data_IF_324050877408
#
_entry.id   IF_324050877408
#
_cell.length_a   1.000
_cell.length_b   1.000
_cell.length_c   1.000
_cell.angle_alpha   90.00
_cell.angle_beta   90.00
_cell.angle_gamma   90.00
#
_symmetry.space_group_name_H-M   'P 1'
#
loop_
_entity.id
_entity.type
_entity.pdbx_description
1 polymer ?
#
# COMPACT_ATOMS: atom_id res chain seq x y z
N UNK A 1 18.08 -11.79 4.60
CA UNK A 1 16.58 -11.89 3.75
C UNK A 1 16.81 -11.60 3.06
N UNK A 2 15.74 -11.61 1.56
CA UNK A 2 16.08 -10.68 0.60
C UNK A 2 14.12 -10.18 0.56
N UNK A 3 13.98 -8.90 0.30
CA UNK A 3 12.55 -8.51 -0.02
C UNK A 3 12.50 -8.01 -0.92
N UNK A 4 11.62 -8.11 -1.78
CA UNK A 4 11.01 -8.22 -2.87
C UNK A 4 10.12 -6.73 -3.16
N UNK A 5 10.67 -5.93 -4.15
CA UNK A 5 10.17 -4.32 -4.18
C UNK A 5 9.23 -4.22 -5.53
N UNK A 6 8.15 -4.11 -6.51
CA UNK A 6 7.37 -4.70 -7.13
C UNK A 6 8.04 -3.14 -8.26
N UNK A 7 7.76 -2.98 -9.19
CA UNK A 7 7.53 -1.67 -9.90
C UNK A 7 6.36 -0.67 -9.76
N UNK A 8 5.96 0.32 -9.68
CA UNK A 8 4.86 1.06 -9.67
C UNK A 8 3.82 0.38 -10.69
N UNK A 9 2.68 0.02 -10.31
CA UNK A 9 1.27 -0.49 -11.48
C UNK A 9 0.09 -0.07 -10.99
N UNK A 10 -0.47 0.08 -11.74
CA UNK A 10 -2.24 0.87 -11.55
C UNK A 10 -3.13 -0.07 -12.34
N UNK A 11 -4.38 -0.06 -11.23
CA UNK A 11 -5.24 -0.59 -12.24
C UNK A 11 -6.66 0.24 -12.68
N UNK A 12 -6.38 0.45 -13.92
CA UNK A 12 -6.89 1.01 -14.67
C UNK A 12 -7.61 0.92 -15.66
N UNK A 13 -9.21 0.59 -15.78
CA UNK A 13 -10.14 0.29 -16.52
C UNK A 13 -10.72 -0.98 -16.08
N UNK A 14 -10.05 -2.06 -15.29
CA UNK A 14 -10.33 -3.06 -14.72
C UNK A 14 -8.86 -4.13 -15.58
N UNK A 15 -7.93 -3.37 -15.50
CA UNK A 15 -6.71 -3.74 -16.66
C UNK A 15 -5.47 -3.58 -15.22
N UNK A 16 -4.58 -4.43 -14.73
CA UNK A 16 -3.73 -4.39 -14.17
C UNK A 16 -2.24 -3.67 -15.70
N UNK A 17 -2.02 -2.13 -15.07
CA UNK A 17 -1.22 -1.78 -15.94
C UNK A 17 0.39 -1.91 -15.30
N UNK A 18 1.17 -2.49 -15.83
CA UNK A 18 2.55 -2.29 -15.25
C UNK A 18 3.66 -1.42 -15.70
N UNK A 19 4.57 -0.83 -15.52
CA UNK A 19 5.79 -0.13 -15.31
C UNK A 19 6.07 -0.36 -16.70
N UNK A 20 6.87 -0.18 -17.67
CA UNK A 20 7.73 -0.33 -18.58
C UNK A 20 9.01 0.73 -18.82
N UNK A 21 9.78 0.74 -20.02
CA UNK A 21 11.25 1.05 -19.96
C UNK A 21 11.64 1.83 -18.87
N UNK A 22 12.15 0.61 -17.82
CA UNK A 22 12.73 0.71 -16.58
C UNK A 22 14.37 0.84 -17.22
N UNK A 23 14.65 2.21 -16.49
CA UNK A 23 16.24 2.76 -16.95
C UNK A 23 16.71 2.23 -15.26
N UNK A 24 17.74 1.91 -15.24
CA UNK A 24 18.35 1.94 -14.04
C UNK A 24 19.76 2.46 -13.54
N UNK A 25 20.22 3.47 -12.97
CA UNK A 25 21.36 4.23 -12.86
C UNK A 25 21.88 3.75 -10.95
N UNK A 26 22.64 2.85 -11.24
CA UNK A 26 23.78 2.39 -9.84
C UNK A 26 25.14 3.05 -9.74
N UNK A 27 24.73 3.27 -8.48
CA UNK A 27 26.29 3.85 -8.16
C UNK A 27 26.68 2.85 -6.77
N UNK A 28 27.66 3.27 -5.61
CA UNK A 28 27.89 1.93 -4.60
C UNK A 28 26.73 2.22 -3.81
N UNK A 29 26.03 3.19 -3.40
CA UNK A 29 25.24 3.17 -2.24
C UNK A 29 23.73 3.75 -2.88
N UNK A 30 23.82 3.70 -4.14
CA UNK A 30 22.27 4.91 -4.66
C UNK A 30 22.18 4.10 -6.14
N UNK A 31 20.89 4.14 -6.21
CA UNK A 31 20.43 2.98 -7.22
C UNK A 31 18.90 4.04 -7.59
N UNK A 32 18.94 4.75 -9.07
CA UNK A 32 17.80 5.61 -9.16
C UNK A 32 17.48 4.60 -10.58
N UNK A 33 15.73 4.58 -10.28
CA UNK A 33 14.82 4.12 -11.42
C UNK A 33 13.81 4.72 -11.50
N UNK A 34 13.78 4.97 -13.05
CA UNK A 34 12.59 5.73 -13.99
C UNK A 34 12.09 4.62 -14.91
N UNK A 35 10.67 4.76 -14.49
CA UNK A 35 9.63 4.31 -15.82
C UNK A 35 8.31 4.80 -16.22
N UNK A 36 7.88 4.02 -17.21
CA UNK A 36 6.38 4.74 -17.28
C UNK A 36 5.40 3.63 -16.98
N UNK A 37 4.09 3.87 -17.21
CA UNK A 37 2.85 3.23 -17.29
C UNK A 37 1.61 3.63 -18.47
N UNK A 38 1.79 3.04 -19.14
CA UNK A 38 1.41 3.96 -20.54
C UNK A 38 -0.07 3.28 -20.36
N UNK A 39 -1.31 4.18 -20.13
CA UNK A 39 -2.32 4.01 -20.19
C UNK A 39 -3.11 4.41 -21.18
N UNK A 40 -3.10 3.07 -22.17
CA UNK A 40 -3.99 2.57 -23.12
C UNK A 40 -5.56 2.62 -22.90
N UNK A 41 -6.60 3.52 -23.98
CA UNK A 41 -6.04 4.06 -25.11
C UNK A 41 -5.94 5.63 -24.88
N UNK A 42 -5.84 6.53 -24.39
CA UNK A 42 -5.65 7.77 -24.30
C UNK A 42 -4.77 8.14 -25.00
N UNK A 43 -3.20 7.29 -24.62
CA UNK A 43 -1.64 7.43 -25.35
C UNK A 43 -1.45 8.94 -24.30
N UNK A 44 -1.62 8.72 -23.28
CA UNK A 44 -0.68 9.38 -21.72
C UNK A 44 0.08 8.20 -21.17
N UNK A 45 0.79 8.87 -19.86
CA UNK A 45 0.76 7.44 -19.47
C UNK A 45 1.94 8.04 -17.94
N UNK A 46 1.90 7.44 -16.54
CA UNK A 46 2.32 7.80 -15.57
C UNK A 46 3.61 7.81 -15.74
N UNK A 47 4.64 8.93 -15.51
CA UNK A 47 5.53 8.65 -15.34
C UNK A 47 6.33 8.12 -14.06
N UNK A 48 7.41 8.03 -13.51
CA UNK A 48 7.70 7.61 -12.41
C UNK A 48 9.77 7.63 -12.08
N UNK A 49 9.78 7.71 -10.88
CA UNK A 49 10.59 7.82 -10.45
C UNK A 49 11.25 7.37 -8.71
N UNK A 50 12.35 6.18 -8.51
CA UNK A 50 12.55 5.95 -7.39
C UNK A 50 14.29 6.18 -7.18
N UNK A 51 14.85 6.75 -6.39
CA UNK A 51 15.79 6.36 -5.93
C UNK A 51 16.30 5.74 -4.34
N UNK A 52 16.54 4.94 -4.45
CA UNK A 52 17.08 4.18 -3.32
C UNK A 52 18.77 4.41 -2.92
N UNK A 53 18.40 5.06 -1.40
CA UNK A 53 19.73 5.25 -0.52
C UNK A 53 20.02 4.33 0.38
N UNK A 54 20.78 3.37 0.34
CA UNK A 54 21.01 2.24 1.05
C UNK A 54 21.92 3.69 2.62
N UNK A 55 21.51 2.57 3.88
CA UNK A 55 22.17 4.18 5.05
C UNK A 55 22.39 2.97 5.89
N UNK A 56 22.20 1.52 5.80
CA UNK A 56 22.76 0.39 6.30
C UNK A 56 22.70 -0.65 5.91
N UNK A 57 23.33 -1.92 5.88
CA UNK A 57 22.76 -3.11 5.67
C UNK A 57 21.39 -3.59 5.39
N UNK A 58 20.55 -3.21 6.61
CA UNK A 58 19.38 -3.41 7.06
C UNK A 58 18.27 -2.08 6.48
N UNK A 59 18.61 -1.11 6.63
CA UNK A 59 18.16 0.10 6.19
C UNK A 59 18.34 1.23 5.14
N UNK A 60 17.04 1.34 4.38
CA UNK A 60 17.31 1.84 2.88
C UNK A 60 15.92 3.10 2.79
N UNK A 61 16.50 4.21 2.25
CA UNK A 61 15.68 5.35 2.10
C UNK A 61 15.43 5.54 0.49
N UNK A 62 14.00 5.34 0.28
CA UNK A 62 13.27 6.03 -1.15
C UNK A 62 13.00 7.06 -0.59
N UNK A 63 13.25 7.75 -2.13
CA UNK A 63 12.81 8.92 -2.47
C UNK A 63 12.05 8.39 -4.09
N UNK A 64 10.47 8.92 -3.71
CA UNK A 64 9.52 8.65 -5.08
C UNK A 64 9.03 10.03 -5.42
N UNK A 65 9.27 9.67 -6.83
CA UNK A 65 8.48 10.42 -7.84
C UNK A 65 7.27 10.07 -8.29
N UNK A 66 6.02 10.47 -8.49
CA UNK A 66 5.20 9.41 -9.64
C UNK A 66 4.41 10.88 -10.20
N UNK A 67 4.07 10.78 -11.48
CA UNK A 67 3.41 12.16 -11.62
C UNK A 67 1.85 11.12 -12.81
N UNK A 68 0.60 11.40 -11.84
CA UNK A 68 -0.68 10.53 -12.51
C UNK A 68 -0.81 11.87 -13.65
N UNK A 69 -1.07 11.54 -15.00
CA UNK A 69 -1.59 12.09 -15.74
C UNK A 69 -3.21 12.79 -15.74
N UNK A 70 -3.48 13.58 -16.33
CA UNK A 70 -4.74 13.97 -15.78
C UNK A 70 -5.59 13.38 -17.22
N UNK A 71 -7.04 12.87 -16.86
CA UNK A 71 -7.96 11.82 -17.19
C UNK A 71 -9.32 12.52 -17.69
N UNK A 72 -10.08 12.27 -18.42
CA UNK A 72 -11.48 12.63 -19.18
C UNK A 72 -12.15 12.00 -18.05
N UNK A 73 -13.42 12.95 -17.00
CA UNK A 73 -14.50 12.50 -16.21
C UNK A 73 -15.06 11.68 -16.72
N UNK A 74 -15.13 9.90 -16.59
CA UNK A 74 -15.75 9.30 -17.59
C UNK A 74 -15.94 7.95 -16.19
N UNK A 75 -17.34 7.56 -16.57
CA UNK A 75 -17.80 6.17 -15.87
C UNK A 75 -18.11 6.38 -14.86
N UNK A 76 -18.10 7.54 -13.96
CA UNK A 76 -18.56 8.02 -13.11
C UNK A 76 -20.10 8.08 -12.29
N UNK A 77 -20.47 8.16 -11.55
CA UNK A 77 -22.10 7.80 -10.85
C UNK A 77 -22.64 9.46 -10.82
N UNK A 78 -23.23 9.47 -11.80
CA UNK A 78 -24.13 11.24 -11.91
C UNK A 78 -24.61 11.22 -10.29
N UNK A 79 -25.53 10.62 -9.85
CA UNK A 79 -25.91 10.76 -8.84
C UNK A 79 -24.97 11.01 -7.19
N UNK A 80 -24.55 10.21 -7.03
CA UNK A 80 -22.70 10.56 -6.25
C UNK A 80 -22.31 11.75 -6.50
N UNK A 81 -21.80 12.30 -7.99
CA UNK A 81 -21.33 12.98 -8.08
C UNK A 81 -22.38 14.51 -8.07
N UNK A 82 -23.46 14.49 -7.87
CA UNK A 82 -24.03 15.32 -7.57
C UNK A 82 -24.11 16.34 -6.55
N UNK A 83 -24.03 14.55 -5.26
CA UNK A 83 -23.84 14.70 -3.96
C UNK A 83 -22.34 15.13 -3.35
N UNK A 84 -21.50 14.99 -4.35
CA UNK A 84 -19.91 15.27 -4.06
C UNK A 84 -19.49 16.37 -3.99
N UNK A 85 -20.59 17.24 -5.45
CA UNK A 85 -20.26 17.92 -6.13
C UNK A 85 -19.21 18.59 -6.93
N UNK A 86 -18.39 17.02 -7.70
CA UNK A 86 -17.52 16.95 -8.00
C UNK A 86 -17.71 15.11 -9.22
N UNK A 87 -17.11 15.54 -10.17
CA UNK A 87 -16.82 14.53 -11.10
C UNK A 87 -15.18 14.34 -11.21
N UNK A 88 -15.66 12.47 -11.68
CA UNK A 88 -13.92 12.04 -11.61
C UNK A 88 -13.71 11.05 -12.77
N UNK A 89 -12.77 10.12 -13.04
CA UNK A 89 -12.83 9.75 -13.65
C UNK A 89 -12.59 7.93 -12.82
N UNK A 90 -13.81 7.29 -13.08
CA UNK A 90 -14.21 5.70 -12.16
C UNK A 90 -12.56 4.58 -13.02
N UNK A 91 -12.56 4.96 -14.12
CA UNK A 91 -11.53 4.03 -14.61
C UNK A 91 -10.17 3.46 -14.01
N UNK A 92 -9.92 4.72 -12.64
CA UNK A 92 -8.96 3.92 -11.99
C UNK A 92 -9.41 3.95 -10.59
N UNK A 93 -8.82 2.57 -10.61
CA UNK A 93 -9.23 1.18 -9.32
C UNK A 93 -8.06 1.25 -8.58
N UNK A 94 -7.45 1.01 -8.79
CA UNK A 94 -6.27 0.90 -7.74
C UNK A 94 -5.04 1.11 -8.21
N UNK A 95 -3.67 2.16 -7.33
CA UNK A 95 -2.83 1.89 -7.76
C UNK A 95 -1.73 1.48 -6.57
N UNK A 96 -0.76 1.24 -7.19
CA UNK A 96 0.27 0.98 -5.97
C UNK A 96 2.07 1.39 -6.88
N UNK A 97 2.34 2.90 -5.61
CA UNK A 97 3.53 3.35 -6.05
C UNK A 97 4.69 2.30 -5.53
N UNK A 98 4.08 1.91 -4.24
CA UNK A 98 5.20 0.58 -4.14
C UNK A 98 3.99 -0.64 -3.91
N UNK A 99 4.80 -1.70 -4.26
CA UNK A 99 4.33 -3.21 -3.05
C UNK A 99 5.19 -4.06 -3.19
N UNK A 100 5.56 -4.48 -1.72
CA UNK A 100 6.49 -5.15 -1.12
C UNK A 100 6.11 -5.87 -0.53
N UNK A 101 6.25 -7.19 -1.23
CA UNK A 101 5.97 -8.52 -0.42
C UNK A 101 7.19 -8.61 0.40
N UNK A 102 5.99 -8.65 1.57
CA UNK A 102 6.75 -8.86 3.00
C UNK A 102 7.08 -10.13 3.18
N UNK A 103 5.91 -11.11 2.73
CA UNK A 103 5.92 -12.80 2.99
C UNK A 103 5.75 -13.27 1.95
N UNK A 104 5.99 -14.44 1.10
CA UNK A 104 5.59 -14.99 0.40
C UNK A 104 5.74 -16.58 0.77
N UNK A 105 4.85 -17.21 0.77
CA UNK A 105 4.54 -18.72 0.56
C UNK A 105 4.63 -19.03 2.30
N UNK A 106 4.30 -18.27 3.14
CA UNK A 106 4.07 -18.64 4.49
C UNK A 106 2.92 -19.83 4.95
N UNK A 107 3.27 -20.44 5.96
CA UNK A 107 2.17 -21.29 6.28
C UNK A 107 1.23 -20.78 6.60
N UNK A 108 -0.02 -21.09 6.72
CA UNK A 108 -1.32 -20.67 7.41
C UNK A 108 -0.85 -20.54 8.44
N UNK A 109 -0.70 -21.94 9.37
CA UNK A 109 0.04 -21.59 10.91
C UNK A 109 0.24 -20.56 11.04
N UNK A 110 1.57 -20.14 10.56
CA UNK A 110 2.52 -18.77 11.00
C UNK A 110 1.33 -17.25 11.19
N UNK A 111 1.41 -16.97 12.37
CA UNK A 111 0.87 -15.69 13.07
C UNK A 111 1.25 -14.47 12.37
N UNK A 112 0.44 -13.72 11.41
CA UNK A 112 1.41 -12.55 11.34
C UNK A 112 1.01 -11.35 12.11
N UNK A 113 1.58 -10.46 12.77
CA UNK A 113 1.95 -9.57 13.08
C UNK A 113 2.35 -8.31 12.65
N UNK A 114 1.21 -7.41 12.78
CA UNK A 114 1.08 -6.05 12.30
C UNK A 114 1.84 -5.15 13.71
N UNK A 115 2.66 -4.35 13.71
CA UNK A 115 2.81 -2.96 14.41
C UNK A 115 2.73 -2.00 13.62
N UNK A 116 2.73 -0.88 14.77
CA UNK A 116 2.27 0.48 14.04
C UNK A 116 2.44 1.59 15.34
N UNK A 117 2.96 2.85 14.76
CA UNK A 117 2.95 4.19 15.97
C UNK A 117 1.96 4.75 15.11
N UNK A 118 1.13 5.26 16.18
CA UNK A 118 -0.30 6.73 15.56
C UNK A 118 0.46 7.79 15.65
N UNK A 119 -0.16 9.05 15.23
CA UNK A 119 0.64 9.93 15.36
C UNK A 119 0.58 10.24 16.90
N UNK A 120 -0.50 9.86 18.03
CA UNK A 120 -0.16 9.80 18.99
C UNK A 120 0.98 9.57 19.94
N UNK A 121 2.05 8.54 19.26
CA UNK A 121 3.00 7.81 19.52
C UNK A 121 2.53 6.50 20.21
N UNK A 122 1.43 6.03 20.33
CA UNK A 122 1.01 4.67 20.75
C UNK A 122 1.77 3.73 20.13
N UNK A 123 2.27 2.74 20.10
CA UNK A 123 2.53 1.70 19.63
C UNK A 123 2.03 0.40 20.34
N UNK A 124 1.06 -0.14 19.21
CA UNK A 124 0.30 -1.14 18.81
C UNK A 124 0.09 -1.73 18.25
N UNK A 125 -0.18 -3.22 18.50
CA UNK A 125 -0.30 -4.46 17.04
C UNK A 125 -1.88 -4.97 16.88
N UNK A 126 -1.83 -5.55 15.80
CA UNK A 126 -2.83 -6.69 15.43
C UNK A 126 -2.67 -8.01 14.44
N UNK A 127 -3.43 -8.82 14.78
CA UNK A 127 -2.77 -9.87 14.26
C UNK A 127 -3.71 -10.17 12.79
N UNK A 128 -2.93 -11.09 11.69
CA UNK A 128 -3.59 -11.28 10.31
C UNK A 128 -4.10 -12.24 10.64
N UNK A 129 -4.97 -12.86 11.70
CA UNK A 129 -5.34 -14.38 11.75
C UNK A 129 -6.79 -14.50 11.12
N UNK A 130 -6.59 -13.71 9.97
CA UNK A 130 -8.06 -14.26 9.12
C UNK A 130 -8.53 -15.67 8.66
N UNK A 131 -7.39 -15.98 8.38
CA UNK A 131 -7.75 -17.44 8.14
C UNK A 131 -8.71 -18.24 8.76
N UNK A 132 -8.96 -18.15 10.27
CA UNK A 132 -9.17 -19.07 11.21
C UNK A 132 -11.03 -18.20 11.16
N UNK A 133 -11.04 -17.09 10.79
CA UNK A 133 -12.51 -16.87 10.95
C UNK A 133 -13.38 -16.36 9.58
N UNK A 134 -12.33 -15.89 8.64
CA UNK A 134 -13.59 -15.69 7.25
C UNK A 134 -13.57 -16.63 6.04
N UNK A 135 -14.50 -16.67 5.09
CA UNK A 135 -14.21 -17.58 4.07
C UNK A 135 -13.77 -16.52 2.96
N UNK A 136 -13.40 -15.07 3.23
CA UNK A 136 -12.47 -15.20 1.61
C UNK A 136 -11.31 -14.91 2.35
N UNK A 137 -10.72 -15.68 1.16
CA UNK A 137 -9.38 -15.87 1.13
C UNK A 137 -8.13 -15.06 0.21
N UNK A 138 -9.07 -14.19 -0.13
CA UNK A 138 -7.64 -12.53 -0.68
C UNK A 138 -8.48 -11.26 0.14
N UNK A 139 -7.70 -10.51 0.63
CA UNK A 139 -8.28 -9.90 1.44
C UNK A 139 -7.39 -8.16 0.89
N UNK A 140 -7.86 -7.41 -0.17
CA UNK A 140 -7.08 -6.67 -0.97
C UNK A 140 -6.42 -5.21 -0.24
N UNK A 141 -7.07 -4.87 1.05
CA UNK A 141 -7.02 -3.47 1.64
C UNK A 141 -7.17 -3.47 2.78
N UNK A 142 -6.33 -4.25 3.46
CA UNK A 142 -6.08 -4.78 4.92
C UNK A 142 -5.85 -3.04 5.76
N UNK A 143 -6.32 -2.09 6.25
CA UNK A 143 -6.51 -0.86 6.32
C UNK A 143 -7.00 -0.52 7.85
N UNK A 144 -6.82 -1.70 8.95
CA UNK A 144 -7.09 -0.86 10.39
C UNK A 144 -5.92 0.15 10.86
N UNK A 145 -5.35 0.44 10.47
CA UNK A 145 -4.18 1.27 10.84
C UNK A 145 -4.52 2.80 10.45
N UNK A 146 -5.44 3.45 11.35
CA UNK A 146 -5.12 5.15 10.71
C UNK A 146 -3.82 5.64 11.71
N UNK A 147 -3.48 6.49 10.15
CA UNK A 147 -2.20 7.35 10.48
C UNK A 147 -0.99 6.82 11.06
N UNK A 148 -0.39 5.76 11.03
CA UNK A 148 1.06 5.33 11.29
C UNK A 148 2.01 6.13 10.83
N UNK A 149 3.19 6.82 11.46
CA UNK A 149 4.05 7.08 11.18
C UNK A 149 5.04 5.84 10.72
N UNK A 150 5.16 4.71 11.42
CA UNK A 150 5.72 3.82 10.33
C UNK A 150 4.47 2.68 10.91
N UNK A 151 4.16 1.46 10.08
CA UNK A 151 4.24 0.06 9.91
C UNK A 151 5.11 -0.68 10.18
N UNK A 152 5.00 -2.33 11.04
CA UNK A 152 5.97 -3.11 10.67
C UNK A 152 4.85 -4.70 10.01
N UNK A 153 5.51 -5.51 9.47
CA UNK A 153 4.97 -6.66 9.54
C UNK A 153 5.94 -7.70 9.77
N UNK A 154 5.58 -8.94 10.83
CA UNK A 154 6.01 -9.64 11.28
C UNK A 154 5.62 -11.13 11.22
N UNK A 155 6.62 -12.35 10.92
CA UNK A 155 6.54 -13.65 10.99
C UNK A 155 6.32 -14.22 12.51
N UNK A 156 6.72 -13.14 13.46
CA UNK A 156 6.99 -13.62 14.75
C UNK A 156 8.62 -13.49 15.07
N UNK A 157 9.70 -14.08 14.13
CA UNK A 157 11.45 -14.21 13.63
C UNK A 157 11.72 -13.11 13.30
N UNK A 158 11.34 -11.85 12.21
CA UNK A 158 11.77 -11.21 11.54
C UNK A 158 10.39 -10.18 11.08
N UNK A 159 11.34 -9.24 10.82
CA UNK A 159 10.13 -8.60 9.92
C UNK A 159 10.67 -7.06 8.93
N UNK A 160 9.59 -6.75 8.70
CA UNK A 160 9.69 -5.34 8.15
C UNK A 160 9.18 -4.38 8.42
N UNK A 161 9.75 -3.02 8.89
CA UNK A 161 9.35 -1.97 8.99
C UNK A 161 9.31 -0.86 7.68
N UNK A 162 8.15 -0.28 7.37
CA UNK A 162 8.36 1.18 6.31
C UNK A 162 7.88 1.98 7.20
N UNK A 163 8.30 3.19 7.25
CA UNK A 163 7.96 4.55 7.79
C UNK A 163 7.58 5.78 6.74
N UNK A 164 7.09 6.66 6.89
CA UNK A 164 6.63 7.87 5.78
C UNK A 164 7.37 8.95 6.24
N UNK A 165 8.32 9.97 5.59
CA UNK A 165 8.52 11.31 5.97
C UNK A 165 7.53 12.25 5.91
N UNK A 166 7.38 12.98 7.75
CA UNK A 166 6.11 13.71 7.62
C UNK A 166 6.80 15.82 6.67
N UNK A 167 8.31 15.63 6.41
CA UNK A 167 8.38 16.47 5.45
C UNK A 167 8.20 16.56 4.02
N UNK A 168 7.82 15.41 3.70
CA UNK A 168 7.27 15.26 2.03
C UNK A 168 5.43 15.06 2.39
N UNK A 169 5.10 14.26 0.70
CA UNK A 169 3.57 13.88 1.18
C UNK A 169 3.23 12.73 2.67
N UNK A 170 2.22 12.99 2.72
CA UNK A 170 2.75 11.83 4.25
C UNK A 170 1.22 11.59 3.62
N UNK A 171 0.57 10.24 3.93
CA UNK A 171 -1.10 9.41 4.35
C UNK A 171 -1.63 9.40 5.67
N UNK A 172 -2.56 9.37 5.78
CA UNK A 172 -3.27 9.06 6.56
C UNK A 172 -3.69 7.58 6.98
N UNK A 173 -3.92 7.22 5.59
CA UNK A 173 -4.04 5.88 5.48
C UNK A 173 -2.89 5.39 4.75
N UNK A 174 -1.58 5.77 5.91
CA UNK A 174 -0.31 5.02 5.32
C UNK A 174 0.00 3.66 5.40
N UNK A 175 0.24 2.95 4.64
CA UNK A 175 0.48 1.71 3.66
C UNK A 175 -0.26 0.49 3.88
N UNK A 176 -1.34 0.59 3.31
CA UNK A 176 -2.73 -0.88 2.86
C UNK A 176 -1.82 -2.16 2.72
N UNK A 177 -2.47 -2.67 3.26
CA UNK A 177 -1.78 -4.49 3.39
C UNK A 177 -2.58 -5.16 2.32
N UNK A 178 -2.25 -6.34 2.00
CA UNK A 178 -2.94 -7.20 1.40
C UNK A 178 -2.65 -8.65 1.72
N UNK A 179 -3.55 -9.40 1.99
CA UNK A 179 -3.02 -11.01 2.53
C UNK A 179 -3.97 -12.13 1.25
N UNK A 180 -3.08 -12.72 0.55
CA UNK A 180 -3.96 -13.81 0.18
C UNK A 180 -3.29 -15.11 0.74
N UNK A 181 -4.52 -15.82 0.56
CA UNK A 181 -4.89 -17.14 1.68
C UNK A 181 -5.01 -18.08 0.20
N UNK A 182 -4.20 -19.52 0.10
CA UNK A 182 -3.71 -20.47 -1.37
C UNK A 182 -3.11 -21.36 -0.41
N UNK A 183 -3.70 -22.53 -0.84
CA UNK A 183 -3.14 -23.81 -0.49
C UNK A 183 -2.96 -24.26 0.66
N UNK A 184 -3.01 -23.67 1.41
CA UNK A 184 -2.92 -23.55 3.24
C UNK A 184 -1.48 -22.92 3.24
N UNK A 185 -0.75 -21.87 2.54
CA UNK A 185 0.20 -20.99 2.59
C UNK A 185 -0.23 -19.58 2.34
N UNK A 186 0.10 -18.75 2.71
CA UNK A 186 -0.08 -17.40 2.94
C UNK A 186 0.55 -16.18 2.18
N UNK A 187 0.14 -15.08 1.09
CA UNK A 187 1.24 -14.20 1.22
C UNK A 187 0.91 -12.88 1.46
N UNK A 188 1.85 -11.70 2.32
CA UNK A 188 1.47 -10.77 2.50
C UNK A 188 2.35 -9.41 1.84
N UNK A 189 1.78 -8.74 1.67
CA UNK A 189 2.40 -7.39 0.77
C UNK A 189 1.52 -6.01 1.51
N UNK A 190 2.65 -4.93 1.44
CA UNK A 190 2.63 -3.99 1.89
C UNK A 190 3.10 -2.62 0.88
N UNK A 191 1.55 -1.84 1.12
CA UNK A 191 1.46 -1.18 -0.50
C UNK A 191 1.47 0.82 0.09
N UNK A 192 2.80 0.93 0.85
CA UNK A 192 2.90 2.42 1.06
C UNK A 192 2.23 3.59 -0.02
N UNK A 193 1.43 4.75 0.61
CA UNK A 193 1.00 5.16 -0.47
C UNK A 193 -0.13 4.99 -1.58
N UNK A 194 -0.50 3.34 -1.51
CA UNK A 194 -1.34 2.82 -2.46
C UNK A 194 -2.81 2.99 -2.14
N UNK A 195 -3.88 3.25 -3.18
CA UNK A 195 -4.91 3.45 -3.10
C UNK A 195 -5.23 1.87 -3.93
N UNK A 196 -6.04 0.42 -2.60
CA UNK A 196 -5.99 -0.49 -2.88
C UNK A 196 -7.40 -0.50 -2.97
N UNK A 197 -7.99 -1.46 -3.69
CA UNK A 197 -9.94 -1.49 -3.62
C UNK A 197 -9.94 -2.82 -3.78
N UNK A 198 -11.03 -4.08 -3.40
CA UNK A 198 -11.20 -5.25 -3.31
C UNK A 198 -11.70 -5.99 -2.31
N UNK A 199 -11.76 -7.02 -2.17
CA UNK A 199 -12.83 -8.18 -1.28
C UNK A 199 -12.38 -7.76 0.51
N UNK A 200 -13.55 -7.14 0.74
CA UNK A 200 -12.91 -6.88 2.54
C UNK A 200 -13.09 -7.82 2.99
N UNK A 201 -12.98 -8.04 4.30
CA UNK A 201 -13.21 -8.92 5.53
C UNK A 201 -14.82 -9.46 5.37
N UNK A 202 -15.27 -10.20 6.15
CA UNK A 202 -16.58 -11.05 6.05
C UNK A 202 -16.37 -10.86 7.66
N UNK A 203 -17.08 -10.57 8.37
CA UNK A 203 -17.37 -10.35 9.53
C UNK A 203 -18.28 -12.27 9.65
N UNK A 204 -17.59 -12.87 11.06
CA UNK A 204 -18.48 -13.92 11.30
C UNK A 204 -19.55 -13.93 11.69
N UNK A 205 -20.12 -12.46 12.38
CA UNK A 205 -21.86 -12.37 12.96
C UNK A 205 -22.77 -11.56 11.90
N UNK A 206 -21.65 -11.65 10.41
CA UNK A 206 -22.52 -11.62 9.06
C UNK A 206 -23.85 -12.51 8.85
N UNK A 207 -24.95 -12.24 9.49
CA UNK A 207 -26.04 -13.07 9.18
C UNK A 207 -26.76 -13.32 7.74
N UNK A 208 -27.24 -12.38 7.59
CA UNK A 208 -28.21 -12.06 5.93
C UNK A 208 -27.36 -11.44 4.95
N UNK A 209 -26.20 -10.63 5.49
CA UNK A 209 -25.57 -9.80 4.10
C UNK A 209 -26.12 -8.48 3.80
N UNK A 210 -27.46 -8.47 4.33
CA UNK A 210 -28.44 -6.73 4.44
C UNK A 210 -27.35 -5.53 4.72
N UNK A 211 -27.18 -5.51 5.72
CA UNK A 211 -26.15 -4.71 6.47
C UNK A 211 -24.85 -4.42 5.60
N UNK A 212 -24.05 -5.56 5.05
CA UNK A 212 -23.07 -5.12 4.00
C UNK A 212 -23.46 -4.47 2.71
N UNK A 213 -24.50 -5.05 2.61
CA UNK A 213 -25.70 -4.34 1.17
C UNK A 213 -25.60 -2.56 1.43
N UNK A 214 -25.98 -2.14 2.37
CA UNK A 214 -26.64 -1.07 2.76
C UNK A 214 -25.20 -0.23 2.71
N UNK A 215 -24.30 -1.21 4.13
CA UNK A 215 -23.18 0.02 3.72
C UNK A 215 -22.71 -0.15 2.53
N UNK A 216 -21.87 -0.82 1.36
CA UNK A 216 -21.59 -0.56 0.41
C UNK A 216 -22.42 0.30 -0.43
N UNK A 217 -23.94 0.59 -0.58
CA UNK A 217 -24.45 1.59 -0.61
C UNK A 217 -24.48 2.68 -0.34
N UNK A 218 -24.74 2.86 0.84
CA UNK A 218 -24.34 4.30 1.35
C UNK A 218 -22.84 4.77 2.14
N UNK A 219 -21.90 3.81 2.06
CA UNK A 219 -20.39 4.28 2.56
C UNK A 219 -19.51 4.53 1.85
N UNK A 220 -19.97 5.33 0.99
CA UNK A 220 -18.63 6.27 -0.20
C UNK A 220 -17.29 5.92 0.33
N UNK A 221 -16.91 5.71 1.06
CA UNK A 221 -15.90 5.61 1.38
C UNK A 221 -15.06 4.18 1.46
N UNK A 222 -16.10 3.17 0.85
CA UNK A 222 -15.41 1.60 0.34
C UNK A 222 -15.50 1.55 -1.01
N UNK A 223 -15.58 3.41 -2.04
CA UNK A 223 -14.92 2.83 -2.84
C UNK A 223 -13.43 3.60 -2.96
N UNK A 224 -13.03 3.11 -3.91
CA UNK A 224 -11.41 3.00 -4.27
C UNK A 224 -11.56 5.16 -4.48
N UNK A 225 -10.27 5.43 -3.61
CA UNK A 225 -9.67 6.64 -3.53
C UNK A 225 -8.70 6.78 -5.02
N UNK A 226 -8.54 5.80 -5.68
CA UNK A 226 -7.70 6.21 -6.71
C UNK A 226 -7.88 6.86 -7.99
N UNK A 227 -8.96 7.26 -8.02
CA UNK A 227 -9.51 8.56 -9.02
C UNK A 227 -8.97 10.14 -7.92
N UNK A 228 -8.82 10.19 -7.07
CA UNK A 228 -8.31 11.40 -6.45
C UNK A 228 -6.79 11.58 -6.62
N UNK A 229 -6.47 10.84 -7.45
CA UNK A 229 -4.88 10.82 -8.06
C UNK A 229 -4.74 11.33 -9.82
N UNK A 230 -5.86 11.44 -9.95
CA UNK A 230 -6.04 11.40 -11.17
C UNK A 230 -5.37 13.11 -11.56
N UNK A 231 -4.20 13.63 -12.36
CA UNK A 231 -3.52 14.55 -12.45
C UNK A 231 -2.80 15.07 -11.28
N UNK A 232 -2.67 14.39 -10.20
CA UNK A 232 -1.73 14.80 -9.46
C UNK A 232 0.11 14.02 -9.66
N UNK A 233 0.45 14.19 -8.33
CA UNK A 233 2.12 14.66 -8.25
C UNK A 233 2.08 13.46 -7.06
N UNK A 234 3.01 13.01 -6.96
CA UNK A 234 3.34 12.26 -5.65
C UNK A 234 5.04 12.45 -5.15
N UNK A 235 5.27 13.02 -4.29
CA UNK A 235 6.47 13.40 -3.98
C UNK A 235 6.73 13.05 -2.45
N UNK A 236 7.25 11.34 -2.04
CA UNK A 236 7.25 11.07 -1.00
C UNK A 236 8.69 10.60 -0.43
N UNK A 237 8.65 10.25 0.67
CA UNK A 237 9.69 9.81 1.33
C UNK A 237 9.61 8.57 1.74
N UNK A 238 10.52 7.21 1.58
CA UNK A 238 9.81 6.16 2.20
C UNK A 238 11.41 5.21 2.89
N UNK A 239 11.14 4.90 4.41
CA UNK A 239 11.90 4.42 5.10
C UNK A 239 11.89 2.62 4.88
N UNK A 240 12.41 1.63 4.57
CA UNK A 240 12.30 0.26 4.76
C UNK A 240 13.62 -0.06 5.21
N UNK A 241 13.12 -1.13 6.50
CA UNK A 241 14.13 -1.73 7.19
C UNK A 241 13.71 -3.01 7.90
N UNK A 242 14.89 -3.41 7.82
CA UNK A 242 14.52 -5.31 8.32
C UNK A 242 14.71 -5.45 9.67
N UNK A 243 14.41 -6.19 10.12
CA UNK A 243 14.64 -6.52 11.70
C UNK A 243 14.16 -7.82 12.23
N UNK A 244 15.36 -8.11 13.09
CA UNK A 244 14.90 -9.76 13.82
C UNK A 244 14.27 -9.55 15.28
N UNK A 245 13.53 -10.28 15.36
CA UNK A 245 12.14 -10.47 16.75
C UNK A 245 10.56 -10.38 16.05
N UNK A 246 9.71 -10.58 16.47
CA UNK A 246 8.46 -10.07 16.68
C UNK A 246 8.00 -8.74 16.65
N UNK A 247 8.78 -8.16 17.33
CA UNK A 247 8.48 -6.45 17.65
C UNK A 247 9.97 -5.46 17.13
N UNK A 248 9.28 -4.10 16.10
CA UNK A 248 10.79 -3.79 16.05
C UNK A 248 11.38 -3.25 17.29
N UNK A 249 13.05 -3.62 17.27
CA UNK A 249 13.44 -3.24 18.57
C UNK A 249 13.32 -0.96 18.24
N UNK A 250 13.67 -0.77 20.00
CA UNK A 250 13.86 0.53 20.58
C UNK A 250 14.75 0.93 19.41
N UNK A 251 15.57 0.81 19.51
CA UNK A 251 17.13 1.57 19.03
C UNK A 251 16.96 1.59 17.57
N UNK A 252 15.92 0.42 16.27
CA UNK A 252 15.68 0.91 15.26
C UNK A 252 14.00 1.57 15.10
N UNK A 253 13.48 1.75 16.02
CA UNK A 253 12.77 3.11 16.03
C UNK A 253 13.48 4.06 16.08
N UNK A 254 14.07 3.99 16.94
CA UNK A 254 15.33 5.87 17.21
C UNK A 254 16.12 5.63 15.83
N UNK A 255 16.28 4.99 15.28
CA UNK A 255 17.18 5.15 13.49
C UNK A 255 16.23 5.65 12.76
N UNK A 256 15.14 5.12 12.47
CA UNK A 256 14.11 5.31 11.77
C UNK A 256 13.40 6.73 12.16
N UNK A 257 13.60 7.26 13.06
CA UNK A 257 12.83 8.31 13.90
C UNK A 257 13.88 9.55 13.29
N UNK A 258 14.90 9.47 13.48
CA UNK A 258 16.25 10.06 13.14
C UNK A 258 16.48 11.01 11.29
N UNK A 259 16.36 9.72 10.56
CA UNK A 259 16.34 9.81 9.14
C UNK A 259 14.71 9.89 9.01
N UNK A 260 14.01 10.20 9.54
CA UNK A 260 13.16 11.25 8.93
C UNK A 260 11.90 12.15 9.89
N UNK A 261 13.23 12.64 10.72
CA UNK A 261 13.34 14.20 10.84
C UNK A 261 14.62 14.96 9.74
#
# INVERSE_FOLDING_TARGET
YTVHINEPWVEYNHKILGSRKIDVISGAERYELHGIIPLKPMRVAIEWSRTATMLSADLVCFELHVQYPSTPHRCYDHKKARTLGRTWDDRWRQLAPFEIVAFENLPCSNIIHVWKEDFSNVISHYSLDYAGYGRNRFLADINNHLTPKWLAVSDGARGILVAQASQSFSSYAFCPLRQDLRCGVQCVSMFPFGALWGPQYRYPAAVTGLGRRAAILTAEHLHSSAPSWEGKTLDARLLIALYEGNEPQRSLLAKVHECLL
#
